data_IF_445777474746
#
_entry.id   IF_445777474746
#
_cell.length_a   1.000
_cell.length_b   1.000
_cell.length_c   1.000
_cell.angle_alpha   90.00
_cell.angle_beta   90.00
_cell.angle_gamma   90.00
#
_symmetry.space_group_name_H-M   'P 1'
#
loop_
_entity.id
_entity.type
_entity.pdbx_description
1 polymer ?
#
# COMPACT_ATOMS: atom_id res chain seq x y z
N UNK A 1 9.94 13.86 7.80
CA UNK A 1 8.80 12.87 8.64
C UNK A 1 9.89 11.78 9.43
N UNK A 2 10.28 12.32 10.67
CA UNK A 2 11.28 10.93 11.54
C UNK A 2 10.54 9.68 12.02
N UNK A 3 11.42 8.99 11.65
CA UNK A 3 12.42 7.56 12.54
C UNK A 3 11.63 6.84 13.14
N UNK A 4 11.63 5.93 12.83
CA UNK A 4 11.90 4.58 13.37
C UNK A 4 11.28 3.88 14.73
N UNK A 5 10.19 2.99 14.15
CA UNK A 5 10.03 1.90 14.98
C UNK A 5 9.50 0.81 14.78
N UNK A 6 10.63 -0.59 14.95
CA UNK A 6 10.39 -1.79 14.35
C UNK A 6 9.23 -2.67 14.51
N UNK A 7 8.34 -1.77 13.42
CA UNK A 7 7.15 -2.24 12.50
C UNK A 7 6.98 -1.80 11.56
N UNK A 8 6.71 -2.43 10.45
CA UNK A 8 6.44 -2.26 9.21
C UNK A 8 5.77 -1.06 8.82
N UNK A 9 6.10 0.16 7.91
CA UNK A 9 5.47 1.40 8.30
C UNK A 9 4.32 1.05 6.97
N UNK A 10 3.28 2.12 7.54
CA UNK A 10 2.07 2.06 7.04
C UNK A 10 1.64 3.49 6.39
N UNK A 11 1.48 4.06 4.98
CA UNK A 11 1.37 5.32 4.23
C UNK A 11 0.09 4.83 4.11
N UNK A 12 -0.93 5.54 4.45
CA UNK A 12 -2.51 6.22 3.58
C UNK A 12 -2.91 7.24 2.95
N UNK A 13 -3.37 7.43 2.10
CA UNK A 13 -3.79 8.04 1.56
C UNK A 13 -5.01 8.91 1.81
N UNK A 14 -5.48 10.05 2.44
CA UNK A 14 -6.35 10.78 2.76
C UNK A 14 -7.23 11.43 1.22
N UNK A 15 -6.84 11.08 0.32
CA UNK A 15 -7.38 11.01 -0.81
C UNK A 15 -7.27 9.87 -1.94
N UNK A 16 -8.72 9.38 -2.36
CA UNK A 16 -8.45 8.60 -3.74
C UNK A 16 -7.87 9.42 -4.75
N UNK A 17 -6.86 8.50 -5.81
CA UNK A 17 -6.69 9.80 -7.02
C UNK A 17 -7.62 9.21 -8.15
N UNK A 18 -8.39 8.48 -8.08
CA UNK A 18 -9.74 8.16 -9.19
C UNK A 18 -11.12 8.82 -8.23
N UNK A 19 -10.92 9.42 -6.82
CA UNK A 19 -12.13 9.67 -5.99
C UNK A 19 -13.61 10.18 -6.04
N UNK A 20 -13.11 10.89 -7.58
CA UNK A 20 -14.48 11.83 -8.14
C UNK A 20 -15.14 10.87 -9.31
N UNK A 21 -14.28 9.49 -9.25
CA UNK A 21 -15.14 8.19 -9.95
C UNK A 21 -15.41 7.31 -8.62
N UNK A 22 -15.37 7.54 -8.07
CA UNK A 22 -15.72 6.15 -6.85
C UNK A 22 -17.07 6.36 -6.09
N UNK A 23 -17.71 6.93 -6.40
CA UNK A 23 -19.40 7.21 -6.10
C UNK A 23 -20.00 6.33 -7.10
N UNK A 24 -19.56 5.99 -8.43
CA UNK A 24 -20.31 5.45 -9.36
C UNK A 24 -19.99 3.52 -9.33
N UNK A 25 -18.89 3.70 -9.16
CA UNK A 25 -18.23 2.49 -8.88
C UNK A 25 -16.88 2.04 -8.02
N UNK A 26 -17.50 2.18 -6.95
CA UNK A 26 -16.57 1.88 -5.70
C UNK A 26 -15.40 0.78 -5.61
N UNK A 27 -15.94 -0.73 -6.28
CA UNK A 27 -14.86 -1.69 -6.47
C UNK A 27 -13.71 -1.51 -7.32
N UNK A 28 -14.27 -1.24 -8.83
CA UNK A 28 -13.76 -0.72 -9.64
C UNK A 28 -12.66 -0.01 -9.49
N UNK A 29 -12.55 1.36 -9.00
CA UNK A 29 -12.18 2.30 -8.46
C UNK A 29 -10.76 1.87 -7.37
N UNK A 30 -10.83 0.75 -6.59
CA UNK A 30 -10.09 0.58 -5.62
C UNK A 30 -8.80 -0.28 -6.23
N UNK A 31 -9.54 -1.52 -6.94
CA UNK A 31 -8.44 -2.08 -8.36
C UNK A 31 -7.70 -1.28 -8.48
N UNK A 32 -7.83 0.05 -9.26
CA UNK A 32 -7.29 0.93 -9.98
C UNK A 32 -6.24 1.75 -8.66
N UNK A 33 -7.03 2.37 -7.89
CA UNK A 33 -6.10 2.64 -7.28
C UNK A 33 -4.69 1.84 -6.42
N UNK A 34 -4.77 0.71 -6.51
CA UNK A 34 -3.92 0.06 -5.89
C UNK A 34 -3.25 0.03 -7.20
N UNK A 35 -3.73 -0.51 -8.53
CA UNK A 35 -2.60 -0.52 -9.76
C UNK A 35 -2.08 0.83 -9.67
N UNK A 36 -2.49 2.18 -9.98
CA UNK A 36 -1.43 3.09 -9.67
C UNK A 36 -0.50 2.80 -9.24
N UNK A 37 -0.76 3.22 -7.86
CA UNK A 37 0.07 2.75 -6.70
C UNK A 37 1.40 1.93 -7.09
N UNK A 38 0.75 0.52 -7.17
CA UNK A 38 1.81 -0.55 -7.46
C UNK A 38 2.93 -0.12 -8.78
N UNK A 39 2.10 0.81 -10.20
CA UNK A 39 3.13 1.15 -10.35
C UNK A 39 4.25 2.42 -10.31
N UNK A 40 3.72 2.87 -9.22
CA UNK A 40 4.17 4.13 -8.43
C UNK A 40 5.45 3.52 -7.56
N UNK A 41 5.30 2.57 -7.40
CA UNK A 41 6.33 1.69 -6.01
C UNK A 41 7.15 1.22 -6.66
N UNK A 42 7.04 0.35 -8.30
CA UNK A 42 8.13 0.20 -9.11
C UNK A 42 9.41 0.22 -9.27
N UNK A 43 10.10 -0.69 -8.01
CA UNK A 43 11.89 -0.19 -8.12
C UNK A 43 12.28 -0.04 -7.28
N UNK A 44 10.86 0.41 -5.60
CA UNK A 44 11.22 0.75 -4.49
C UNK A 44 11.03 -1.08 -3.88
N UNK A 45 12.00 -1.49 -3.09
CA UNK A 45 12.47 -2.28 -2.82
C UNK A 45 11.70 -2.13 -0.89
N UNK A 46 11.27 -3.82 -1.18
CA UNK A 46 10.21 -3.55 0.29
C UNK A 46 8.91 -2.64 0.47
N UNK A 47 8.21 -2.34 -0.34
CA UNK A 47 7.37 -2.01 -0.64
C UNK A 47 6.16 -2.91 -1.08
N UNK A 48 4.98 -2.74 -0.67
CA UNK A 48 4.07 -3.62 -1.40
C UNK A 48 2.61 -2.15 -1.60
N UNK A 49 2.00 -2.67 -1.87
CA UNK A 49 0.90 -2.11 -2.25
C UNK A 49 -0.75 -2.72 -2.07
N UNK A 50 -1.50 -2.89 -1.13
CA UNK A 50 -2.59 -4.06 -0.80
C UNK A 50 -3.89 -2.73 -0.71
N UNK A 51 -5.12 -3.41 -0.86
CA UNK A 51 -6.27 -2.66 -0.51
C UNK A 51 -6.59 -2.78 1.45
N UNK A 52 -7.20 -1.66 1.20
CA UNK A 52 -7.26 -0.94 2.98
C UNK A 52 -8.66 -0.50 2.88
N UNK A 53 -9.33 -0.93 2.38
CA UNK A 53 -11.04 0.05 2.42
C UNK A 53 -11.75 0.77 3.71
N UNK A 54 -11.60 1.60 3.92
CA UNK A 54 -11.60 2.42 5.00
C UNK A 54 -12.58 3.65 4.88
N UNK A 55 -13.74 3.97 5.59
CA UNK A 55 -14.49 5.14 5.84
C UNK A 55 -13.45 6.51 5.90
N UNK A 56 -13.39 7.71 5.04
CA UNK A 56 -12.65 8.82 4.95
C UNK A 56 -10.98 8.96 4.47
N UNK A 57 -10.54 7.62 4.15
CA UNK A 57 -9.27 7.12 3.46
C UNK A 57 -9.54 6.59 2.24
N UNK A 58 -8.60 6.47 1.35
CA UNK A 58 -8.11 5.69 0.20
C UNK A 58 -8.00 4.32 0.51
N UNK A 59 -8.91 3.60 0.12
CA UNK A 59 -8.74 2.58 -0.09
C UNK A 59 -7.44 1.38 -0.67
N UNK A 60 -6.37 2.47 -0.76
CA UNK A 60 -5.05 1.56 -1.50
C UNK A 60 -3.92 2.15 -0.48
N UNK A 61 -3.26 1.51 0.14
CA UNK A 61 -2.29 1.92 0.68
C UNK A 61 -0.70 1.08 0.84
N UNK A 62 0.33 1.88 1.14
CA UNK A 62 1.68 1.30 0.85
C UNK A 62 2.52 0.72 2.07
N UNK A 63 2.00 -0.59 2.47
CA UNK A 63 3.43 -0.96 3.58
C UNK A 63 4.53 -1.25 3.33
N UNK A 64 5.21 -0.81 4.18
CA UNK A 64 7.25 -1.73 4.16
C UNK A 64 6.60 -3.37 4.38
N UNK A 65 7.26 -3.93 3.74
CA UNK A 65 7.58 -5.32 3.73
C UNK A 65 8.99 -5.74 4.88
N UNK A 66 8.84 -6.57 5.79
CA UNK A 66 10.04 -6.62 6.19
C UNK A 66 10.72 -7.74 5.21
N UNK A 67 12.23 -7.57 5.15
CA UNK A 67 12.63 -8.82 5.12
C UNK A 67 12.32 -10.52 5.33
N UNK A 68 12.44 -11.29 4.31
CA UNK A 68 11.47 -12.77 4.31
C UNK A 68 13.03 -12.94 5.52
N UNK A 69 12.47 -14.37 6.32
CA UNK A 69 13.39 -14.46 7.05
C UNK A 69 14.45 -15.37 6.63
N UNK A 70 15.66 -15.51 6.89
CA UNK A 70 16.60 -16.25 6.69
C UNK A 70 16.46 -17.57 7.05
N UNK A 71 16.26 -18.57 6.08
CA UNK A 71 16.59 -19.95 6.02
C UNK A 71 17.95 -20.11 5.99
N UNK A 72 18.69 -20.06 7.37
CA UNK A 72 19.93 -20.75 7.62
C UNK A 72 20.01 -22.01 8.18
N UNK A 73 20.22 -22.92 7.68
CA UNK A 73 19.89 -24.57 7.61
C UNK A 73 21.28 -24.84 7.70
N UNK A 74 22.44 -24.33 8.72
CA UNK A 74 23.40 -24.84 9.08
C UNK A 74 23.42 -25.83 10.20
N UNK A 75 23.80 -26.79 9.44
CA UNK A 75 23.09 -28.21 10.49
C UNK A 75 25.42 -28.60 10.82
#
# INVERSE_FOLDING_TARGET
CGAAGGGAGVVRMRNCPFGAVAEAFPPLVCGMNVALLEGMAEGSRGVRVRMDARPGWCCAVAEEVPPAPSKNNED
#
